data_IF_473526266224
#
_entry.id   IF_473526266224
#
_cell.length_a   1.000
_cell.length_b   1.000
_cell.length_c   1.000
_cell.angle_alpha   90.00
_cell.angle_beta   90.00
_cell.angle_gamma   90.00
#
_symmetry.space_group_name_H-M   'P 1'
#
loop_
_entity.id
_entity.type
_entity.pdbx_description
1 polymer ?
#
# COMPACT_ATOMS: atom_id res chain seq x y z
N UNK A 1 1.06 18.48 -11.07
CA UNK A 1 0.87 16.92 -11.33
C UNK A 1 2.29 16.19 -11.36
N UNK A 2 2.54 16.68 -12.20
CA UNK A 2 4.31 16.19 -12.71
C UNK A 2 5.36 15.73 -12.21
N UNK A 3 4.81 16.87 -11.49
CA UNK A 3 6.25 16.45 -9.71
C UNK A 3 6.08 15.91 -8.96
N UNK A 4 4.88 15.73 -8.68
CA UNK A 4 4.52 15.15 -7.61
C UNK A 4 4.49 13.16 -8.14
N UNK A 5 3.90 13.23 -9.56
CA UNK A 5 4.31 11.56 -10.15
C UNK A 5 5.51 11.40 -10.15
N UNK A 6 6.89 12.56 -10.42
CA UNK A 6 7.97 12.11 -10.55
C UNK A 6 8.62 11.20 -9.26
N UNK A 7 7.87 12.51 -7.94
CA UNK A 7 8.84 11.95 -6.67
C UNK A 7 8.02 10.69 -6.64
N UNK A 8 6.87 10.73 -6.46
CA UNK A 8 6.45 9.38 -5.99
C UNK A 8 6.92 8.18 -6.77
N UNK A 9 7.10 8.08 -8.11
CA UNK A 9 7.51 6.93 -9.13
C UNK A 9 9.00 6.47 -8.74
N UNK A 10 9.74 7.74 -8.33
CA UNK A 10 11.35 7.31 -7.84
C UNK A 10 11.45 7.11 -6.49
N UNK A 11 10.60 6.49 -5.64
CA UNK A 11 10.05 5.62 -4.24
C UNK A 11 9.81 4.47 -4.60
N UNK A 12 9.10 4.52 -5.84
CA UNK A 12 8.42 3.12 -5.91
C UNK A 12 9.35 1.67 -6.60
N UNK A 13 9.13 0.92 -5.83
CA UNK A 13 10.16 -0.31 -6.32
C UNK A 13 9.03 -1.19 -7.17
N UNK A 14 9.61 -0.99 -8.60
CA UNK A 14 8.21 -1.80 -9.74
C UNK A 14 8.09 -3.30 -9.30
N UNK A 15 8.78 -3.72 -8.49
CA UNK A 15 8.53 -4.92 -8.29
C UNK A 15 7.94 -5.19 -7.78
N UNK A 16 7.04 -4.55 -6.91
CA UNK A 16 6.13 -4.91 -6.02
C UNK A 16 4.63 -3.59 -6.83
N UNK A 17 5.01 -3.49 -7.70
CA UNK A 17 3.69 -2.80 -8.37
C UNK A 17 3.05 -4.07 -9.52
N UNK A 18 1.47 -3.72 -9.88
CA UNK A 18 1.00 -4.54 -10.82
C UNK A 18 -0.26 -4.02 -11.30
N UNK A 19 -0.06 -4.88 -12.75
CA UNK A 19 -1.45 -3.73 -13.40
C UNK A 19 -1.96 -4.90 -14.04
N UNK A 20 -3.22 -4.84 -14.16
CA UNK A 20 -4.48 -6.15 -15.26
C UNK A 20 -4.84 -5.50 -15.84
N UNK A 21 -4.33 -5.46 -17.53
CA UNK A 21 -4.92 -4.92 -18.76
C UNK A 21 -6.02 -5.82 -19.42
N UNK A 22 -7.59 -5.23 -19.72
CA UNK A 22 -8.09 -5.62 -20.36
C UNK A 22 -7.42 -6.78 -21.69
N UNK A 23 -8.50 -7.09 -22.73
CA UNK A 23 -8.15 -7.75 -23.97
C UNK A 23 -7.78 -6.52 -25.28
N UNK A 24 -7.94 -5.14 -25.10
CA UNK A 24 -7.79 -4.36 -25.33
C UNK A 24 -6.93 -3.49 -25.09
N UNK A 25 -5.85 -3.88 -23.88
CA UNK A 25 -4.93 -3.01 -23.64
C UNK A 25 -5.15 -2.22 -22.90
N UNK A 26 -6.73 -2.15 -22.51
CA UNK A 26 -6.88 -0.86 -21.24
C UNK A 26 -6.36 -1.48 -19.93
N UNK A 27 -5.86 -0.65 -19.20
CA UNK A 27 -5.75 -0.60 -17.67
C UNK A 27 -6.96 -0.45 -17.17
N UNK A 28 -7.15 -1.67 -16.33
CA UNK A 28 -8.40 -2.05 -15.72
C UNK A 28 -8.17 -2.46 -14.16
N UNK A 29 -7.00 -2.76 -13.76
CA UNK A 29 -6.80 -2.40 -12.06
C UNK A 29 -5.19 -2.57 -11.97
N UNK A 30 -4.99 -2.02 -10.99
CA UNK A 30 -4.10 -1.86 -10.62
C UNK A 30 -3.51 -1.83 -8.68
N UNK A 31 -2.31 -2.29 -8.56
CA UNK A 31 -1.85 -2.47 -6.90
C UNK A 31 -0.72 -1.85 -6.85
N UNK A 32 -0.19 -1.30 -6.06
CA UNK A 32 1.02 -0.27 -5.65
C UNK A 32 1.73 -0.91 -4.13
N UNK A 33 2.76 -1.89 -3.53
CA UNK A 33 3.07 -1.92 -1.97
C UNK A 33 4.44 -1.17 -2.27
N UNK A 34 4.85 -0.93 -1.08
CA UNK A 34 5.83 -0.22 -0.30
C UNK A 34 6.49 -0.61 0.53
N UNK A 35 7.96 -1.23 0.63
CA UNK A 35 8.67 -1.34 1.56
C UNK A 35 8.49 -0.73 2.68
N UNK A 36 8.07 -0.53 4.69
CA UNK A 36 7.35 -0.24 5.33
C UNK A 36 8.93 0.67 5.76
N UNK A 37 8.78 1.97 5.64
CA UNK A 37 9.75 2.56 6.21
C UNK A 37 9.46 3.17 7.54
N UNK A 38 8.79 2.63 8.46
CA UNK A 38 8.04 3.09 9.47
C UNK A 38 9.24 2.74 10.71
N UNK A 39 9.98 1.62 10.58
CA UNK A 39 11.30 1.87 11.37
C UNK A 39 12.27 2.98 11.18
N UNK A 40 12.87 3.68 9.79
CA UNK A 40 13.41 4.49 9.28
C UNK A 40 12.94 5.88 10.10
N UNK A 41 11.70 6.07 9.97
CA UNK A 41 11.08 7.26 10.76
C UNK A 41 10.92 7.36 11.70
N UNK A 42 11.04 6.05 12.42
CA UNK A 42 11.00 6.23 14.31
C UNK A 42 12.67 6.13 14.54
N UNK A 43 13.54 5.65 13.82
CA UNK A 43 14.85 5.90 14.27
C UNK A 43 15.51 7.61 13.77
N UNK A 44 15.15 8.27 12.80
CA UNK A 44 15.00 9.40 12.57
C UNK A 44 14.38 10.57 13.53
N UNK A 45 13.33 9.73 14.60
CA UNK A 45 12.58 10.85 14.95
C UNK A 45 11.70 11.67 14.43
N UNK A 46 11.45 11.51 13.03
CA UNK A 46 10.73 12.27 12.13
C UNK A 46 11.16 13.04 11.73
N UNK A 47 12.18 13.51 11.92
CA UNK A 47 13.39 14.79 11.32
C UNK A 47 14.40 14.05 9.96
N UNK A 48 13.81 15.17 9.03
CA UNK A 48 14.67 15.10 7.77
C UNK A 48 16.75 15.74 7.60
N UNK A 49 16.47 16.70 8.78
CA UNK A 49 17.96 17.70 8.84
C UNK A 49 18.06 17.12 9.85
N UNK A 50 19.76 17.31 10.49
CA UNK A 50 20.83 16.99 9.36
C UNK A 50 20.80 15.49 8.66
N UNK A 51 20.55 14.13 8.93
CA UNK A 51 20.73 12.90 8.90
C UNK A 51 18.92 12.13 8.77
N UNK A 52 18.15 12.81 8.72
CA UNK A 52 17.16 11.89 8.91
C UNK A 52 16.78 11.33 7.35
N UNK A 53 17.32 11.91 6.17
CA UNK A 53 17.32 11.24 4.82
C UNK A 53 18.52 10.44 4.65
N UNK A 54 19.39 10.46 5.28
CA UNK A 54 20.25 9.11 5.32
C UNK A 54 19.33 7.96 5.95
N UNK A 55 18.61 8.11 6.69
CA UNK A 55 18.20 6.76 7.53
C UNK A 55 16.88 6.43 6.12
N UNK A 56 16.67 7.13 5.83
CA UNK A 56 15.41 6.67 4.62
C UNK A 56 16.05 6.17 3.68
N UNK A 57 16.79 7.18 2.99
CA UNK A 57 17.87 5.91 2.10
C UNK A 57 18.25 4.74 2.52
N UNK A 58 18.94 4.70 3.57
CA UNK A 58 19.51 3.37 3.93
C UNK A 58 18.19 2.69 4.00
N UNK A 59 17.08 3.11 4.48
CA UNK A 59 16.12 2.02 4.31
C UNK A 59 15.42 1.96 2.98
N UNK A 60 15.27 2.66 2.30
CA UNK A 60 14.77 2.16 0.68
C UNK A 60 15.86 1.01 0.00
N UNK A 61 16.78 1.74 0.31
CA UNK A 61 18.45 0.07 -0.53
C UNK A 61 18.95 -0.52 0.42
N UNK A 62 19.06 -0.27 1.49
CA UNK A 62 19.08 -1.27 2.40
C UNK A 62 18.84 -1.86 3.43
N UNK A 63 17.31 -1.82 3.88
CA UNK A 63 16.84 -2.37 4.78
C UNK A 63 16.56 -3.22 4.56
N UNK A 64 16.30 -4.48 4.86
CA UNK A 64 15.33 -5.96 5.45
C UNK A 64 14.46 -5.26 6.10
N UNK A 65 13.43 -4.61 5.60
CA UNK A 65 11.89 -4.37 5.63
C UNK A 65 11.34 -5.93 5.91
N UNK A 66 10.71 -6.42 7.37
CA UNK A 66 9.96 -7.60 7.40
C UNK A 66 8.49 -7.16 6.78
N UNK A 67 7.83 -6.15 6.91
CA UNK A 67 6.81 -5.77 6.52
C UNK A 67 6.81 -4.99 5.36
N UNK A 68 6.03 -4.91 4.64
CA UNK A 68 5.20 -4.14 3.38
C UNK A 68 4.22 -3.78 3.57
N UNK A 69 4.03 -2.24 2.80
CA UNK A 69 2.34 -1.75 3.24
C UNK A 69 1.79 -1.08 1.73
N UNK A 70 0.75 -1.93 2.14
CA UNK A 70 -0.49 -1.97 0.79
C UNK A 70 -0.49 -0.06 0.51
N UNK A 71 0.00 0.15 -0.79
CA UNK A 71 -0.37 2.16 -0.36
C UNK A 71 -2.00 2.34 -1.27
N UNK A 72 -1.95 1.61 -2.51
CA UNK A 72 -2.74 1.75 -3.06
C UNK A 72 -3.18 0.87 -3.89
N UNK A 73 -4.51 0.64 -3.96
CA UNK A 73 -5.26 -0.72 -4.93
C UNK A 73 -6.74 -0.12 -5.88
N UNK A 74 -6.51 -0.01 -6.70
CA UNK A 74 -7.53 0.08 -7.68
C UNK A 74 -8.29 -0.85 -8.75
N UNK A 75 -9.73 -0.92 -9.07
CA UNK A 75 -10.40 -1.64 -9.60
C UNK A 75 -11.41 -1.19 -10.24
N UNK A 76 -11.48 -1.39 -11.70
CA UNK A 76 -12.79 -0.33 -12.68
C UNK A 76 -13.84 -1.39 -11.73
N UNK A 77 -14.91 -0.40 -11.30
CA UNK A 77 -16.42 -1.15 -10.56
C UNK A 77 -16.86 -1.83 -11.36
N UNK A 78 -16.88 -2.25 -12.85
CA UNK A 78 -17.79 -3.79 -13.32
C UNK A 78 -17.10 -4.19 -13.36
N UNK A 79 -15.82 -5.07 -12.80
CA UNK A 79 -14.95 -5.59 -12.48
C UNK A 79 -14.91 -6.05 -11.53
N UNK A 80 -15.07 -5.57 -10.25
CA UNK A 80 -14.45 -6.06 -8.90
C UNK A 80 -15.32 -6.85 -8.49
N UNK A 81 -16.66 -7.59 -9.16
CA UNK A 81 -17.17 -8.65 -8.97
C UNK A 81 -16.40 -10.27 -9.45
N UNK A 82 -15.55 -10.16 -10.48
CA UNK A 82 -15.40 -11.12 -11.58
C UNK A 82 -13.53 -11.12 -11.35
N UNK A 83 -13.51 -11.49 -10.29
CA UNK A 83 -12.20 -12.00 -9.60
C UNK A 83 -11.01 -11.56 -10.33
N UNK A 84 -11.08 -10.18 -10.56
CA UNK A 84 -10.37 -9.41 -10.89
C UNK A 84 -9.03 -9.15 -9.21
N UNK A 85 -9.88 -8.50 -8.59
CA UNK A 85 -9.49 -8.34 -7.18
C UNK A 85 -8.34 -9.19 -6.81
N UNK A 86 -8.96 -10.71 -7.27
CA UNK A 86 -7.98 -11.59 -6.53
C UNK A 86 -6.71 -12.26 -7.05
N UNK A 87 -7.13 -11.59 -8.67
CA UNK A 87 -5.89 -12.13 -9.34
C UNK A 87 -4.77 -11.07 -9.33
N UNK A 88 -5.20 -9.62 -9.36
CA UNK A 88 -4.41 -8.71 -8.80
C UNK A 88 -3.36 -8.54 -7.29
N UNK A 89 -4.41 -9.12 -6.31
CA UNK A 89 -3.93 -9.43 -4.97
C UNK A 89 -3.21 -10.65 -5.39
N UNK A 90 -3.31 -11.74 -5.57
CA UNK A 90 -2.56 -12.76 -5.92
C UNK A 90 -0.76 -12.82 -6.30
N UNK A 91 -0.75 -11.73 -7.89
CA UNK A 91 0.42 -11.51 -8.19
C UNK A 91 1.09 -10.61 -7.12
N UNK A 92 0.11 -9.57 -6.64
CA UNK A 92 1.31 -8.89 -5.55
C UNK A 92 1.58 -9.46 -4.46
N UNK A 93 0.77 -10.68 -3.78
CA UNK A 93 1.48 -11.46 -2.66
C UNK A 93 2.46 -12.41 -3.03
N UNK A 94 2.42 -13.21 -4.46
CA UNK A 94 3.44 -13.61 -4.84
C UNK A 94 4.53 -13.07 -5.09
N UNK A 95 5.24 -11.86 -5.22
CA UNK A 95 6.22 -11.19 -5.47
C UNK A 95 6.30 -10.44 -3.98
N UNK A 96 5.52 -10.48 -2.77
CA UNK A 96 5.77 -10.15 -1.43
C UNK A 96 6.53 -11.17 -0.71
N UNK A 97 6.16 -12.64 -0.89
CA UNK A 97 6.94 -13.76 -0.32
C UNK A 97 8.02 -13.69 -1.02
N UNK A 98 8.45 -13.65 -2.75
CA UNK A 98 9.50 -13.73 -3.09
C UNK A 98 10.30 -12.81 -2.54
N UNK A 99 9.75 -11.57 -2.20
CA UNK A 99 11.05 -10.30 -1.92
C UNK A 99 11.42 -10.80 -0.39
N UNK A 100 10.92 -11.87 0.82
CA UNK A 100 10.81 -12.12 1.72
C UNK A 100 10.32 -11.88 3.22
N UNK A 101 9.22 -10.52 2.91
CA UNK A 101 8.81 -10.17 3.73
C UNK A 101 7.48 -11.15 4.18
N UNK A 102 7.29 -10.93 5.47
CA UNK A 102 6.95 -11.45 6.30
C UNK A 102 5.61 -11.20 6.80
N UNK A 103 5.52 -9.54 6.59
CA UNK A 103 3.90 -8.97 6.96
C UNK A 103 3.59 -8.26 5.78
N UNK A 104 2.13 -7.99 6.12
CA UNK A 104 1.50 -6.79 4.81
C UNK A 104 0.45 -5.87 6.01
N UNK A 105 0.64 -4.74 5.95
CA UNK A 105 -0.08 -3.81 6.45
C UNK A 105 -0.93 -3.08 5.24
N UNK A 106 -1.87 -3.08 6.09
CA UNK A 106 -3.05 -2.45 5.30
C UNK A 106 -2.57 -0.90 5.60
N UNK A 107 -3.33 -0.06 4.84
CA UNK A 107 -3.94 1.34 4.95
C UNK A 107 -5.13 1.13 5.88
N UNK A 108 -5.95 2.31 6.60
CA UNK A 108 -7.10 2.35 7.22
C UNK A 108 -7.88 2.26 6.58
N UNK A 109 -8.95 1.41 6.63
CA UNK A 109 -10.29 0.91 5.91
C UNK A 109 -11.43 1.56 6.34
N UNK A 110 -12.41 1.87 5.70
CA UNK A 110 -13.62 2.20 6.68
C UNK A 110 -14.53 1.12 6.80
N UNK A 111 -14.91 1.22 8.01
CA UNK A 111 -15.75 0.44 8.78
C UNK A 111 -16.58 -0.17 7.97
N UNK A 112 -17.73 0.37 7.29
CA UNK A 112 -18.43 0.09 6.41
C UNK A 112 -17.66 -0.29 4.43
N UNK A 113 -16.88 -0.18 4.27
CA UNK A 113 -16.35 -0.73 3.24
C UNK A 113 -16.05 -1.94 3.15
N UNK A 114 -17.23 -2.90 3.28
CA UNK A 114 -17.35 -4.25 2.90
C UNK A 114 -16.71 -5.08 1.82
N UNK A 115 -16.44 -4.16 1.05
CA UNK A 115 -16.09 -4.72 -0.23
C UNK A 115 -14.60 -5.10 -0.13
N UNK A 116 -13.93 -3.88 0.55
CA UNK A 116 -12.24 -4.14 0.47
C UNK A 116 -12.56 -5.39 1.80
N UNK A 117 -13.00 -5.21 2.65
CA UNK A 117 -12.83 -6.16 4.03
C UNK A 117 -13.17 -7.57 3.90
N UNK A 118 -13.88 -7.51 2.62
CA UNK A 118 -13.95 -9.09 1.95
C UNK A 118 -12.61 -9.76 1.06
N UNK A 119 -12.20 -8.57 0.79
CA UNK A 119 -10.42 -9.19 0.43
C UNK A 119 -9.71 -9.89 0.78
N UNK A 120 -9.61 -9.60 2.41
CA UNK A 120 -8.65 -10.14 3.41
C UNK A 120 -9.39 -11.45 3.63
N UNK A 121 -10.75 -12.14 3.88
CA UNK A 121 -11.28 -12.94 4.01
C UNK A 121 -10.32 -14.16 3.79
N UNK A 122 -9.91 -14.82 4.66
CA UNK A 122 -8.83 -16.65 4.84
C UNK A 122 -7.28 -16.01 4.92
N UNK A 123 -7.54 -14.74 4.78
CA UNK A 123 -6.14 -14.51 5.48
C UNK A 123 -5.53 -14.16 6.91
N UNK A 124 -4.44 -14.29 7.74
CA UNK A 124 -4.02 -14.42 9.09
C UNK A 124 -4.12 -13.08 9.33
N UNK A 125 -5.36 -12.15 9.90
CA UNK A 125 -5.72 -10.88 9.74
C UNK A 125 -5.29 -10.27 11.51
N UNK A 126 -5.13 -9.39 11.71
CA UNK A 126 -5.18 -8.80 12.64
C UNK A 126 -5.06 -7.42 12.58
N UNK A 127 -6.69 -6.91 13.36
CA UNK A 127 -6.47 -5.29 13.08
C UNK A 127 -6.16 -5.09 14.56
N UNK A 128 -4.98 -3.77 14.25
CA UNK A 128 -4.23 -3.46 15.37
C UNK A 128 -4.24 -1.99 15.56
N UNK A 129 -4.44 -1.07 14.93
CA UNK A 129 -5.52 0.18 14.73
C UNK A 129 -6.75 0.60 14.56
N UNK A 130 -7.62 1.51 15.13
CA UNK A 130 -8.70 2.01 14.74
C UNK A 130 -9.01 3.59 14.37
N UNK A 131 -9.00 4.35 14.12
CA UNK A 131 -9.10 5.91 13.77
C UNK A 131 -10.74 5.97 13.78
N UNK A 132 -10.67 7.06 14.14
CA UNK A 132 -12.43 7.86 13.71
C UNK A 132 -11.98 9.35 13.89
N UNK A 133 -13.36 9.92 12.85
CA UNK A 133 -12.98 11.01 12.92
C UNK A 133 -14.25 11.53 13.08
N UNK A 134 -14.35 12.72 13.95
CA UNK A 134 -15.37 13.53 14.81
C UNK A 134 -15.84 14.58 13.88
N UNK A 135 -17.09 14.78 13.87
CA UNK A 135 -17.50 16.83 13.18
C UNK A 135 -18.35 17.16 14.66
N UNK A 136 -18.25 18.31 14.67
CA UNK A 136 -19.36 18.78 15.59
C UNK A 136 -20.00 19.97 14.67
N UNK A 137 -21.33 20.03 14.15
CA UNK A 137 -21.60 21.07 13.82
C UNK A 137 -21.59 22.58 14.71
N UNK A 138 -21.44 23.90 13.98
CA UNK A 138 -21.39 24.66 14.26
C UNK A 138 -22.71 25.63 14.62
N UNK A 139 -23.50 26.03 15.17
CA UNK A 139 -24.55 26.99 15.25
C UNK A 139 -23.86 28.53 14.81
N UNK A 140 -23.77 28.91 13.85
CA UNK A 140 -23.26 30.49 14.18
C UNK A 140 -24.61 31.49 14.25
#
# INVERSE_FOLDING_TARGET
IDQYVKLYLSLVDLRYVSFVNDENDNLVAFGVMLPSMNEALRKSGGHYLPFGWWHLLKALYFSKADTIEMLLIAVEPSLQSKGVPAMLITDLFSRVVEGGFKYAETNPELEDNYAVANLWNGFDLRQHRRRRVYGKAIEL
#
